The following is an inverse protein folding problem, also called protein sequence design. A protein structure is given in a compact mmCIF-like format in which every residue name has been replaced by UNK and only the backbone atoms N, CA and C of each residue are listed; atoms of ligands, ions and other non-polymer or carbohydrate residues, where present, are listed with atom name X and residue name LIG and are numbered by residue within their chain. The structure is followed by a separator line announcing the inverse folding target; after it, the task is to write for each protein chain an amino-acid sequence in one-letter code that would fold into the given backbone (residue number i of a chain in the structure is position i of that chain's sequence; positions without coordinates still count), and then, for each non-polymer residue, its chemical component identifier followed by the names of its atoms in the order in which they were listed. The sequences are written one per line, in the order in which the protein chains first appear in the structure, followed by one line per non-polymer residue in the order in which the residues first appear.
data_IF_304493827811
#
_entry.id   IF_304493827811
#
_cell.length_a   1.000
_cell.length_b   1.000
_cell.length_c   1.000
_cell.angle_alpha   90.00
_cell.angle_beta   90.00
_cell.angle_gamma   90.00
#
_symmetry.space_group_name_H-M   'P 1'
#
loop_
_entity.id
_entity.type
_entity.pdbx_description
1 polymer ?
#
# COMPACT_ATOMS: atom_id res chain seq x y z
N UNK A 1 -42.59 23.10 2.32
CA UNK A 1 -42.33 23.13 0.79
C UNK A 1 -43.86 22.29 0.35
N UNK A 2 -44.05 20.98 0.84
CA UNK A 2 -45.35 20.31 0.67
C UNK A 2 -46.20 20.77 0.56
N UNK A 3 -47.14 22.34 1.45
CA UNK A 3 -47.90 22.80 1.04
C UNK A 3 -47.87 24.19 0.32
N UNK A 4 -46.55 24.40 -0.21
CA UNK A 4 -46.53 25.13 -1.71
C UNK A 4 -46.88 24.00 -2.35
N UNK A 5 -46.42 22.94 -3.02
CA UNK A 5 -46.69 21.98 -3.59
C UNK A 5 -47.81 21.77 -3.84
N UNK A 6 -48.59 21.52 -2.49
CA UNK A 6 -50.13 21.09 -2.94
C UNK A 6 -51.24 22.42 -3.52
N UNK A 7 -50.69 23.38 -2.87
CA UNK A 7 -51.36 24.63 -3.05
C UNK A 7 -51.35 24.70 -4.86
N UNK A 8 -50.12 24.85 -5.46
CA UNK A 8 -49.80 25.18 -6.62
C UNK A 8 -50.50 23.96 -7.69
N UNK A 9 -50.02 22.76 -6.82
CA UNK A 9 -51.01 21.53 -7.86
C UNK A 9 -52.84 21.68 -7.83
N UNK A 10 -53.39 21.74 -6.80
CA UNK A 10 -55.09 22.13 -6.55
C UNK A 10 -54.97 23.91 -7.52
N UNK A 11 -53.91 25.06 -7.66
CA UNK A 11 -54.54 25.89 -8.15
C UNK A 11 -54.33 25.34 -9.98
N UNK A 12 -53.40 24.56 -10.10
CA UNK A 12 -53.13 24.15 -11.28
C UNK A 12 -54.09 23.22 -12.25
N UNK A 13 -54.63 22.26 -11.16
CA UNK A 13 -56.05 21.26 -11.44
C UNK A 13 -57.44 21.80 -11.69
N UNK A 14 -57.66 22.76 -10.33
CA UNK A 14 -58.77 23.77 -10.06
C UNK A 14 -58.83 24.87 -11.15
N UNK A 15 -57.82 25.50 -11.43
CA UNK A 15 -57.87 26.60 -11.97
C UNK A 15 -58.18 27.96 -10.99
N UNK A 16 -57.82 27.38 -9.81
CA UNK A 16 -58.91 28.76 -8.46
C UNK A 16 -57.77 28.83 -8.03
N UNK A 17 -57.20 30.70 -7.86
CA UNK A 17 -56.14 31.17 -6.68
C UNK A 17 -56.34 30.91 -5.37
N UNK A 18 -55.08 30.08 -5.06
CA UNK A 18 -54.55 29.11 -4.23
C UNK A 18 -54.24 30.45 -2.67
N UNK A 19 -53.53 31.49 -3.52
CA UNK A 19 -52.53 32.58 -2.93
C UNK A 19 -53.28 33.91 -2.35
N UNK A 20 -54.69 33.73 -2.41
CA UNK A 20 -55.13 35.69 -2.30
C UNK A 20 -54.93 36.44 -3.24
N UNK A 21 -54.65 36.11 -4.40
CA UNK A 21 -54.72 37.32 -5.58
C UNK A 21 -53.07 37.82 -5.61
N UNK A 22 -52.08 37.16 -4.66
CA UNK A 22 -50.64 37.62 -4.20
C UNK A 22 -49.92 36.62 -3.95
N UNK A 23 -49.65 35.86 -4.94
CA UNK A 23 -48.34 34.94 -4.28
C UNK A 23 -47.35 35.23 -4.46
N UNK A 24 -46.70 36.51 -4.47
CA UNK A 24 -45.55 36.71 -3.96
C UNK A 24 -45.32 37.33 -2.52
N UNK A 25 -46.66 37.92 -2.04
CA UNK A 25 -47.16 38.09 -0.49
C UNK A 25 -46.97 36.79 -0.01
N UNK A 26 -47.87 35.84 -0.11
CA UNK A 26 -47.92 34.44 0.15
C UNK A 26 -46.62 33.66 0.46
N UNK A 27 -45.36 34.18 -0.74
CA UNK A 27 -44.14 33.79 -0.49
C UNK A 27 -43.34 33.93 0.33
N UNK A 28 -43.66 35.32 0.78
CA UNK A 28 -42.65 36.19 2.19
C UNK A 28 -43.39 35.72 3.13
N UNK A 29 -44.79 35.49 3.59
CA UNK A 29 -45.63 35.32 4.79
C UNK A 29 -45.09 33.77 5.25
N UNK A 30 -44.94 32.75 4.15
CA UNK A 30 -44.07 31.54 4.22
C UNK A 30 -42.41 31.62 4.70
N UNK A 31 -41.92 32.40 4.36
CA UNK A 31 -40.48 32.41 4.31
C UNK A 31 -39.81 31.84 3.16
N UNK A 32 -40.46 31.53 2.03
CA UNK A 32 -40.03 30.96 0.76
C UNK A 32 -40.00 32.31 -0.27
N UNK A 33 -38.32 31.26 -0.43
CA UNK A 33 -37.55 32.75 -1.46
C UNK A 33 -38.71 32.13 -2.98
N UNK A 34 -38.72 33.65 -3.15
CA UNK A 34 -39.44 33.94 -4.91
C UNK A 34 -39.10 33.30 -5.74
N UNK A 35 -37.92 33.35 -5.97
CA UNK A 35 -36.98 32.53 -7.22
C UNK A 35 -37.32 31.60 -6.86
N UNK A 36 -37.45 30.34 -5.92
CA UNK A 36 -37.77 28.96 -5.67
C UNK A 36 -39.35 28.60 -6.15
N UNK A 37 -40.22 29.38 -5.80
CA UNK A 37 -41.40 29.83 -5.44
C UNK A 37 -42.02 29.17 -6.91
N UNK A 38 -41.62 30.67 -7.75
CA UNK A 38 -41.91 30.50 -9.35
C UNK A 38 -41.44 29.41 -10.23
N UNK A 39 -40.22 28.70 -9.84
CA UNK A 39 -39.42 27.99 -10.67
C UNK A 39 -40.33 26.47 -10.52
N UNK A 40 -41.08 26.17 -9.13
CA UNK A 40 -42.05 25.10 -8.84
C UNK A 40 -43.40 25.90 -9.70
N UNK A 41 -43.81 26.18 -9.61
CA UNK A 41 -44.97 26.71 -10.15
C UNK A 41 -45.29 26.84 -11.63
N UNK A 42 -43.76 27.01 -12.38
CA UNK A 42 -43.72 26.83 -13.51
C UNK A 42 -43.73 25.44 -13.82
N UNK A 43 -42.99 24.59 -13.28
CA UNK A 43 -42.96 23.33 -13.34
C UNK A 43 -44.12 22.35 -13.46
N UNK A 44 -44.47 22.99 -12.05
CA UNK A 44 -45.97 21.84 -12.12
C UNK A 44 -47.44 22.67 -13.19
N UNK A 45 -47.03 23.85 -13.60
CA UNK A 45 -47.57 23.81 -15.14
C UNK A 45 -47.29 23.30 -16.13
N UNK A 46 -45.90 23.35 -16.35
CA UNK A 46 -45.84 21.99 -16.88
C UNK A 46 -45.64 20.70 -17.42
N UNK A 47 -45.41 20.18 -15.94
CA UNK A 47 -45.58 18.68 -15.65
C UNK A 47 -46.49 17.97 -14.74
N UNK A 48 -47.62 19.26 -14.44
CA UNK A 48 -49.10 18.38 -13.50
C UNK A 48 -48.15 18.44 -12.27
N UNK A 49 -46.95 18.01 -11.57
CA UNK A 49 -46.60 18.01 -10.35
C UNK A 49 -45.40 18.24 -9.80
N UNK A 50 -44.67 18.47 -8.82
CA UNK A 50 -43.52 18.60 -8.38
C UNK A 50 -42.54 17.14 -8.11
N UNK A 51 -41.38 17.11 -8.86
CA UNK A 51 -40.58 15.81 -8.52
C UNK A 51 -39.03 16.53 -8.22
N UNK A 52 -38.36 15.68 -7.63
CA UNK A 52 -36.96 16.32 -7.34
C UNK A 52 -36.29 15.68 -8.28
N UNK A 53 -36.22 16.44 -9.36
CA UNK A 53 -35.05 15.93 -10.44
C UNK A 53 -33.32 15.91 -9.75
N UNK A 54 -32.55 14.87 -10.88
CA UNK A 54 -31.57 14.42 -10.51
C UNK A 54 -30.69 15.31 -10.63
N UNK A 55 -29.82 16.29 -9.86
CA UNK A 55 -29.14 17.42 -9.97
C UNK A 55 -27.88 16.99 -10.38
N UNK A 56 -27.51 15.91 -11.36
CA UNK A 56 -26.66 15.06 -11.74
C UNK A 56 -26.27 16.16 -13.24
N UNK A 57 -25.66 16.56 -13.53
CA UNK A 57 -25.31 17.21 -14.87
C UNK A 57 -25.26 16.08 -15.91
N UNK A 58 -25.97 16.90 -17.16
CA UNK A 58 -27.01 16.09 -18.01
C UNK A 58 -25.63 16.02 -19.52
N UNK A 59 -23.90 16.60 -18.99
CA UNK A 59 -23.31 15.97 -19.56
C UNK A 59 -21.99 16.01 -18.34
N UNK A 60 -21.16 15.14 -18.75
CA UNK A 60 -19.47 15.55 -18.37
C UNK A 60 -18.75 15.26 -19.55
N UNK A 61 -18.19 16.51 -19.80
CA UNK A 61 -17.11 16.60 -21.15
C UNK A 61 -15.62 15.72 -20.45
N UNK A 62 -15.28 15.20 -19.20
CA UNK A 62 -14.45 14.37 -18.99
C UNK A 62 -14.93 12.90 -18.62
N UNK A 63 -16.13 12.79 -19.24
CA UNK A 63 -16.70 11.42 -18.96
C UNK A 63 -15.44 10.36 -19.69
N UNK A 64 -15.15 8.98 -19.48
CA UNK A 64 -14.47 8.59 -19.79
C UNK A 64 -15.28 7.51 -21.02
N UNK A 65 -14.39 7.40 -22.14
CA UNK A 65 -15.07 7.11 -23.76
C UNK A 65 -15.76 5.60 -23.08
N UNK A 66 -17.03 5.28 -23.93
CA UNK A 66 -17.49 4.09 -23.74
C UNK A 66 -16.62 2.72 -24.04
N UNK A 67 -15.94 3.08 -25.54
CA UNK A 67 -14.62 2.08 -25.51
C UNK A 67 -13.67 1.94 -24.36
N UNK A 68 -13.46 2.50 -23.93
CA UNK A 68 -12.64 2.56 -22.71
C UNK A 68 -12.80 1.79 -21.54
N UNK A 69 -14.15 2.18 -21.33
CA UNK A 69 -14.79 1.56 -20.16
C UNK A 69 -15.20 0.07 -20.37
N UNK A 70 -15.49 -0.80 -21.61
CA UNK A 70 -15.61 -1.81 -22.17
C UNK A 70 -14.53 -2.34 -21.85
N UNK A 71 -13.37 -1.64 -22.65
CA UNK A 71 -11.75 -2.30 -22.23
C UNK A 71 -11.63 -3.01 -20.76
N UNK A 72 -12.13 -1.85 -19.70
CA UNK A 72 -11.80 -2.10 -18.59
C UNK A 72 -12.57 -3.31 -17.39
N UNK A 73 -13.85 -3.23 -18.43
CA UNK A 73 -14.58 -4.14 -17.56
C UNK A 73 -14.24 -5.67 -18.54
N UNK A 74 -13.52 -5.91 -20.00
CA UNK A 74 -13.01 -6.58 -20.54
C UNK A 74 -11.91 -7.39 -19.64
N UNK A 75 -10.88 -6.74 -19.44
CA UNK A 75 -9.90 -7.32 -18.39
C UNK A 75 -10.59 -7.28 -17.35
N UNK A 76 -11.18 -6.97 -16.18
CA UNK A 76 -11.61 -7.17 -15.42
C UNK A 76 -12.84 -8.58 -15.15
N UNK A 77 -13.39 -9.02 -16.32
CA UNK A 77 -13.85 -10.39 -16.45
C UNK A 77 -13.07 -11.45 -16.52
N UNK A 78 -11.63 -11.11 -17.86
CA UNK A 78 -10.73 -12.19 -18.48
C UNK A 78 -10.00 -12.48 -17.18
N UNK A 79 -9.12 -11.44 -16.58
CA UNK A 79 -7.77 -11.83 -16.01
C UNK A 79 -7.97 -12.80 -14.74
N UNK A 80 -7.17 -13.27 -14.58
CA UNK A 80 -7.60 -14.42 -12.57
C UNK A 80 -8.00 -13.79 -11.82
N UNK A 81 -8.95 -14.36 -11.08
CA UNK A 81 -9.24 -13.48 -10.00
C UNK A 81 -8.81 -12.64 -9.27
N UNK A 82 -7.28 -12.76 -8.62
CA UNK A 82 -6.08 -12.22 -7.78
C UNK A 82 -5.65 -11.55 -8.67
N UNK A 83 -5.38 -11.19 -9.88
CA UNK A 83 -4.90 -10.27 -10.68
C UNK A 83 -5.63 -9.09 -11.28
N UNK A 84 -7.26 -8.86 -10.93
CA UNK A 84 -8.04 -8.15 -11.34
C UNK A 84 -8.42 -6.56 -10.76
N UNK A 85 -7.19 -6.57 -10.21
CA UNK A 85 -7.28 -5.17 -9.34
C UNK A 85 -7.07 -3.68 -10.15
N UNK A 86 -7.63 -3.04 -9.44
CA UNK A 86 -7.76 -1.67 -10.66
C UNK A 86 -5.94 -1.04 -11.39
N UNK A 87 -4.87 -1.50 -10.29
CA UNK A 87 -3.27 -1.11 -10.81
C UNK A 87 -3.11 -1.94 -12.27
N UNK A 88 -3.35 -3.58 -11.86
CA UNK A 88 -3.47 -3.92 -12.95
C UNK A 88 -4.26 -3.86 -13.92
N UNK A 89 -5.29 -3.80 -14.07
CA UNK A 89 -6.25 -3.45 -15.17
C UNK A 89 -5.62 -1.89 -16.04
N UNK A 90 -5.21 -1.34 -15.61
CA UNK A 90 -4.57 0.42 -15.80
C UNK A 90 -3.29 -0.40 -16.15
N UNK A 91 -2.41 -1.09 -15.75
CA UNK A 91 -1.10 -1.73 -16.59
C UNK A 91 -1.67 -2.30 -18.00
N UNK A 92 -2.74 -3.54 -17.63
CA UNK A 92 -2.94 -3.80 -19.27
C UNK A 92 -3.82 -3.14 -20.16
N UNK A 93 -4.39 -1.93 -19.96
CA UNK A 93 -5.07 -1.11 -20.67
C UNK A 93 -3.56 -0.18 -21.31
N UNK A 94 -2.89 0.23 -20.98
CA UNK A 94 -1.23 0.61 -21.85
C UNK A 94 -1.11 0.14 -23.03
N UNK A 95 -1.37 -1.20 -22.79
CA UNK A 95 -1.09 -2.28 -24.54
C UNK A 95 -2.36 -2.22 -25.57
N UNK A 96 -3.33 -1.93 -24.78
CA UNK A 96 -4.55 -1.94 -25.32
C UNK A 96 -4.50 -0.08 -26.16
N UNK A 97 -4.34 0.67 -25.42
CA UNK A 97 -4.20 1.87 -25.70
C UNK A 97 -3.65 2.42 -26.78
N UNK A 98 -2.12 1.46 -26.63
CA UNK A 98 -1.24 1.31 -27.66
C UNK A 98 -1.48 1.06 -28.89
N UNK A 99 -2.10 -0.04 -28.97
CA UNK A 99 -2.82 -0.48 -29.78
C UNK A 99 -4.03 -0.32 -30.88
N UNK A 100 -5.02 0.64 -30.30
CA UNK A 100 -5.94 1.28 -31.07
C UNK A 100 -5.96 2.77 -30.97
N UNK A 101 -3.95 2.81 -30.54
CA UNK A 101 -4.36 4.19 -30.97
C UNK A 101 -4.87 5.43 -29.81
N UNK A 102 -5.76 4.72 -28.64
CA UNK A 102 -6.39 6.32 -27.78
C UNK A 102 -5.45 7.58 -27.98
N UNK A 103 -4.19 7.70 -27.61
CA UNK A 103 -3.32 9.05 -27.88
C UNK A 103 -4.16 9.77 -29.24
N UNK A 104 -4.20 9.34 -30.51
CA UNK A 104 -4.92 10.00 -31.64
C UNK A 104 -5.98 10.32 -31.24
N UNK A 105 -7.13 9.76 -30.44
CA UNK A 105 -8.26 9.93 -30.55
C UNK A 105 -8.46 11.29 -29.13
N UNK A 106 -7.33 11.48 -28.53
CA UNK A 106 -7.27 12.19 -27.52
C UNK A 106 -7.67 11.55 -25.95
N UNK A 107 -8.05 10.37 -26.03
CA UNK A 107 -7.74 9.28 -24.60
C UNK A 107 -7.09 8.83 -23.83
N UNK A 108 -7.08 8.78 -22.89
CA UNK A 108 -6.09 8.56 -21.72
C UNK A 108 -5.89 7.83 -20.88
N UNK A 109 -5.49 6.36 -20.51
CA UNK A 109 -5.59 5.63 -19.06
C UNK A 109 -6.08 6.24 -17.96
N UNK A 110 -7.30 5.77 -17.42
CA UNK A 110 -8.60 6.46 -16.21
C UNK A 110 -7.40 6.54 -15.37
N UNK A 111 -7.42 7.03 -14.19
CA UNK A 111 -7.04 6.79 -12.99
C UNK A 111 -7.49 5.05 -12.42
N UNK A 112 -6.49 5.13 -11.25
CA UNK A 112 -7.73 3.78 -10.15
C UNK A 112 -8.76 3.96 -9.94
N UNK A 113 -9.03 5.09 -9.26
CA UNK A 113 -10.30 5.88 -8.72
C UNK A 113 -11.53 5.83 -9.94
N UNK A 114 -10.97 6.18 -11.33
CA UNK A 114 -11.99 5.92 -11.91
C UNK A 114 -12.37 4.77 -12.54
N UNK A 115 -11.15 3.86 -12.53
CA UNK A 115 -11.74 2.42 -13.04
C UNK A 115 -11.99 1.60 -12.00
N UNK A 116 -11.92 2.07 -10.34
CA UNK A 116 -12.98 1.43 -9.43
C UNK A 116 -14.45 2.07 -9.58
N UNK A 117 -14.28 3.72 -9.82
CA UNK A 117 -15.99 3.71 -10.09
C UNK A 117 -16.41 3.16 -11.44
N UNK A 118 -15.68 2.87 -12.69
CA UNK A 118 -16.66 2.38 -13.70
C UNK A 118 -16.83 1.03 -13.18
N UNK A 119 -15.78 0.14 -12.51
CA UNK A 119 -16.52 -1.23 -12.02
C UNK A 119 -17.48 -1.25 -10.81
N UNK A 120 -17.55 -0.38 -9.65
CA UNK A 120 -18.65 -0.08 -9.06
C UNK A 120 -20.24 0.15 -9.61
N UNK A 121 -19.84 0.55 -11.77
CA UNK A 121 -21.49 0.75 -11.87
C UNK A 121 -21.33 -0.10 -12.88
N UNK A 122 -20.67 -1.22 -13.03
CA UNK A 122 -21.32 -2.40 -13.80
C UNK A 122 -21.18 -3.46 -12.29
N UNK A 123 -21.22 -3.22 -11.17
CA UNK A 123 -21.33 -4.00 -10.09
C UNK A 123 -20.53 -5.15 -9.98
N UNK A 124 -19.40 -4.65 -10.57
CA UNK A 124 -17.98 -5.85 -10.45
C UNK A 124 -16.98 -5.21 -9.33
N UNK A 125 -17.52 -4.40 -8.30
CA UNK A 125 -17.16 -4.39 -7.10
C UNK A 125 -17.90 -4.93 -6.22
N UNK A 126 -17.29 -5.67 -5.42
CA UNK A 126 -17.89 -5.84 -3.79
C UNK A 126 -17.38 -4.78 -2.43
N UNK A 127 -18.14 -3.87 -2.11
CA UNK A 127 -17.90 -2.94 -1.10
C UNK A 127 -17.16 -3.52 0.31
N UNK A 128 -16.07 -2.94 0.60
CA UNK A 128 -15.54 -3.41 1.92
C UNK A 128 -15.43 -2.07 2.83
N UNK A 129 -17.05 -1.54 3.67
CA UNK A 129 -17.15 -0.50 4.26
C UNK A 129 -16.49 -0.38 5.39
N UNK A 130 -16.08 -1.52 6.08
CA UNK A 130 -15.30 -1.75 7.16
C UNK A 130 -14.00 -1.63 7.39
N UNK A 131 -13.53 -1.66 5.92
CA UNK A 131 -11.72 -0.91 5.90
C UNK A 131 -11.25 -0.09 6.49
N UNK A 132 -10.77 0.08 7.67
CA UNK A 132 -10.18 1.80 7.80
C UNK A 132 -8.93 2.02 6.98
N UNK A 133 -8.98 3.29 6.36
CA UNK A 133 -8.18 3.75 5.43
C UNK A 133 -6.72 4.39 6.29
N UNK A 134 -5.66 3.34 5.67
CA UNK A 134 -4.63 3.39 5.92
C UNK A 134 -3.86 4.64 5.84
N UNK A 135 -4.21 5.61 6.52
CA UNK A 135 -3.84 6.99 6.63
C UNK A 135 -2.48 7.25 7.17
N UNK A 136 -1.92 6.67 7.79
CA UNK A 136 -0.79 6.77 9.00
C UNK A 136 0.61 5.89 8.58
N UNK A 137 0.76 5.30 7.60
CA UNK A 137 1.11 4.22 7.25
C UNK A 137 2.70 4.39 6.16
N UNK A 138 3.58 5.40 6.65
CA UNK A 138 5.01 5.43 5.59
C UNK A 138 5.45 4.39 5.02
N UNK A 139 5.20 4.12 3.79
CA UNK A 139 6.16 2.36 3.61
C UNK A 139 7.47 2.57 3.88
N UNK A 140 8.41 2.22 4.29
CA UNK A 140 9.59 2.04 4.53
C UNK A 140 9.70 0.83 3.15
N UNK A 141 11.14 1.37 2.49
CA UNK A 141 11.42 0.73 1.48
C UNK A 141 12.86 1.02 0.98
N UNK A 142 13.42 0.06 0.95
CA UNK A 142 15.48 0.21 0.64
C UNK A 142 14.76 0.61 -1.06
N UNK A 143 16.38 1.88 -1.24
CA UNK A 143 16.42 2.69 -2.75
C UNK A 143 16.32 2.01 -3.63
N UNK A 144 17.56 0.74 -3.60
CA UNK A 144 18.23 -0.01 -4.99
C UNK A 144 17.69 -1.12 -4.83
N UNK A 145 17.66 -1.89 -5.89
CA UNK A 145 17.46 -3.55 -6.02
C UNK A 145 18.76 -4.04 -5.11
N UNK A 146 18.86 -4.81 -4.51
CA UNK A 146 20.31 -5.43 -3.61
C UNK A 146 20.47 -4.93 -2.57
N UNK A 147 20.11 -3.57 -1.82
CA UNK A 147 20.04 -3.20 -0.90
C UNK A 147 19.66 -3.86 -0.03
N UNK A 148 18.22 -5.04 0.02
CA UNK A 148 18.21 -5.40 1.21
C UNK A 148 17.06 -6.67 0.59
N UNK A 149 17.65 -7.84 0.72
CA UNK A 149 16.62 -9.19 0.76
C UNK A 149 15.30 -9.43 1.68
N UNK A 150 14.13 -9.50 1.67
CA UNK A 150 13.77 -10.23 2.85
C UNK A 150 13.40 -11.87 2.57
N UNK A 151 14.10 -12.44 3.55
CA UNK A 151 13.36 -14.03 3.62
C UNK A 151 12.63 -14.72 4.75
N UNK A 152 11.87 -15.07 4.49
CA UNK A 152 10.89 -15.99 5.15
C UNK A 152 10.24 -16.68 4.36
N UNK A 153 9.23 -17.97 5.45
CA UNK A 153 9.12 -19.08 4.89
C UNK A 153 7.34 -19.56 5.31
N UNK A 154 6.72 -20.31 4.39
CA UNK A 154 5.28 -20.40 4.97
C UNK A 154 4.87 -21.95 4.52
N UNK A 155 4.13 -22.55 5.21
CA UNK A 155 3.86 -23.79 4.93
C UNK A 155 2.42 -23.57 3.93
N UNK A 156 2.84 -25.38 3.25
CA UNK A 156 2.17 -25.37 1.94
C UNK A 156 1.32 -26.73 1.99
N UNK A 157 0.45 -27.35 1.88
CA UNK A 157 0.04 -28.51 1.84
C UNK A 157 0.06 -29.63 0.20
N UNK A 158 0.54 -30.69 0.47
CA UNK A 158 0.66 -31.73 -0.62
C UNK A 158 -0.61 -32.32 -0.36
N UNK A 159 -1.04 -32.85 -1.85
CA UNK A 159 -2.08 -33.64 -2.00
C UNK A 159 -2.24 -34.66 -1.06
N UNK A 160 -1.03 -35.51 -0.45
CA UNK A 160 -0.98 -36.47 0.46
C UNK A 160 -1.77 -35.80 1.97
N UNK A 161 -1.85 -34.36 2.10
CA UNK A 161 -1.97 -33.74 3.67
C UNK A 161 -0.85 -33.53 3.96
N UNK A 162 0.23 -33.70 3.73
CA UNK A 162 1.92 -33.94 4.33
C UNK A 162 1.81 -32.15 3.98
N UNK A 163 2.37 -31.79 5.54
CA UNK A 163 2.75 -30.26 5.31
C UNK A 163 4.43 -30.08 4.84
N UNK A 164 4.52 -29.27 4.01
CA UNK A 164 6.08 -28.83 3.38
C UNK A 164 5.88 -27.20 3.64
N UNK A 165 7.70 -26.79 3.52
CA UNK A 165 7.75 -25.69 3.78
C UNK A 165 7.79 -25.07 2.16
N UNK A 166 7.83 -23.15 2.31
CA UNK A 166 8.68 -23.14 0.99
C UNK A 166 8.90 -21.77 1.32
N UNK A 167 10.43 -21.33 1.34
CA UNK A 167 11.19 -20.52 1.44
C UNK A 167 11.02 -18.93 0.04
N UNK A 168 10.76 -17.87 0.78
CA UNK A 168 10.58 -17.10 -0.59
C UNK A 168 11.87 -16.06 0.06
N UNK A 169 12.28 -15.68 -1.29
CA UNK A 169 13.52 -14.28 -1.19
C UNK A 169 13.19 -13.58 -1.67
N UNK A 170 12.34 -12.11 -1.31
CA UNK A 170 12.16 -11.12 -2.18
C UNK A 170 13.01 -9.65 -1.66
N UNK A 171 13.48 -9.03 -3.06
CA UNK A 171 13.91 -7.78 -2.99
C UNK A 171 12.80 -6.69 -2.20
N UNK A 172 13.33 -5.74 -1.57
CA UNK A 172 12.75 -4.89 -0.73
C UNK A 172 12.30 -3.93 -1.37
N UNK A 173 13.06 -3.46 -2.33
CA UNK A 173 13.07 -1.92 -3.29
C UNK A 173 11.60 -2.20 -4.41
N UNK A 174 11.85 -3.43 -5.23
CA UNK A 174 11.57 -4.11 -6.28
C UNK A 174 10.34 -4.61 -6.88
N UNK A 175 10.62 -5.63 -5.15
CA UNK A 175 9.43 -6.51 -4.96
C UNK A 175 9.68 -7.98 -5.58
N UNK A 176 10.83 -7.67 -6.26
CA UNK A 176 11.62 -9.17 -7.33
C UNK A 176 11.56 -10.58 -6.40
N UNK A 177 10.76 -11.23 -6.72
CA UNK A 177 10.99 -12.62 -6.26
C UNK A 177 12.37 -13.23 -6.77
N UNK A 178 13.86 -12.99 -5.92
CA UNK A 178 14.82 -13.68 -6.61
C UNK A 178 14.85 -15.34 -5.78
N UNK A 179 14.35 -15.73 -5.13
CA UNK A 179 14.26 -17.35 -4.75
C UNK A 179 12.66 -17.27 -4.48
N UNK A 180 12.45 -19.05 -4.66
CA UNK A 180 11.09 -19.60 -4.09
C UNK A 180 12.02 -20.79 -4.05
N UNK A 181 11.99 -21.48 -3.27
CA UNK A 181 12.38 -23.16 -2.58
C UNK A 181 11.80 -23.87 -1.63
N UNK A 182 10.77 -24.99 -2.09
CA UNK A 182 10.33 -25.78 -0.99
C UNK A 182 12.09 -26.49 -0.27
N UNK A 183 11.26 -27.00 1.07
CA UNK A 183 12.09 -27.42 2.13
C UNK A 183 11.09 -28.61 2.67
N UNK A 184 11.12 -29.71 3.23
CA UNK A 184 10.87 -30.42 4.24
C UNK A 184 9.81 -29.78 5.37
N UNK A 185 10.67 -29.06 5.94
CA UNK A 185 10.50 -27.93 7.04
C UNK A 185 11.51 -26.52 7.54
N UNK A 186 10.91 -26.20 8.12
CA UNK A 186 11.35 -24.53 8.74
C UNK A 186 12.79 -24.81 8.88
N UNK A 187 13.71 -25.31 8.07
CA UNK A 187 15.11 -25.24 8.84
C UNK A 187 15.95 -24.54 8.09
N UNK A 188 17.09 -24.40 9.08
CA UNK A 188 18.53 -23.31 8.80
C UNK A 188 18.75 -23.98 7.02
N UNK A 189 18.98 -25.58 6.89
CA UNK A 189 19.71 -26.01 5.42
C UNK A 189 18.29 -25.21 4.78
N UNK A 190 17.13 -25.57 4.99
CA UNK A 190 16.31 -24.84 3.63
C UNK A 190 16.23 -23.51 3.85
N UNK A 191 16.61 -22.73 4.25
CA UNK A 191 16.84 -21.38 4.62
C UNK A 191 18.40 -21.20 3.76
N UNK A 192 19.54 -21.74 4.07
CA UNK A 192 20.44 -21.30 3.35
C UNK A 192 20.64 -21.87 1.78
N UNK A 193 19.89 -22.93 1.15
CA UNK A 193 19.93 -23.27 0.30
C UNK A 193 18.38 -22.17 -0.32
N UNK A 194 17.74 -21.29 -0.32
CA UNK A 194 17.00 -20.62 -0.56
C UNK A 194 17.95 -18.95 -0.97
N UNK A 195 18.68 -18.75 -0.01
CA UNK A 195 19.17 -17.57 -0.13
C UNK A 195 20.27 -17.37 -1.16
N UNK A 196 20.95 -19.24 -1.03
CA UNK A 196 22.27 -19.30 -2.10
C UNK A 196 21.81 -19.02 -3.57
N UNK A 197 20.22 -19.44 -3.43
CA UNK A 197 19.73 -20.08 -4.83
C UNK A 197 19.49 -18.21 -5.16
N UNK A 198 19.35 -17.53 -4.20
CA UNK A 198 19.10 -15.99 -4.70
C UNK A 198 20.03 -15.40 -4.90
N UNK A 199 21.06 -15.67 -4.38
CA UNK A 199 22.98 -14.91 -4.27
C UNK A 199 23.58 -15.60 -6.04
N UNK A 200 23.01 -16.73 -6.02
CA UNK A 200 23.74 -17.46 -7.42
C UNK A 200 22.50 -16.60 -8.70
N UNK A 201 21.61 -16.53 -8.50
CA UNK A 201 20.30 -16.35 -9.36
C UNK A 201 20.64 -14.59 -9.97
N UNK A 202 20.86 -13.67 -8.62
CA UNK A 202 20.69 -12.15 -8.62
C UNK A 202 21.62 -11.41 -7.84
N UNK A 203 22.83 -11.89 -7.18
CA UNK A 203 23.99 -11.68 -6.87
C UNK A 203 23.68 -11.23 -5.28
N UNK A 204 24.75 -10.81 -4.69
CA UNK A 204 24.45 -10.95 -3.40
C UNK A 204 23.86 -9.43 -2.83
N UNK A 205 23.38 -9.36 -1.83
CA UNK A 205 22.37 -8.23 -1.41
C UNK A 205 23.27 -7.57 -0.46
N UNK A 206 23.29 -6.00 -0.15
CA UNK A 206 23.87 -5.15 1.03
C UNK A 206 23.48 -6.22 2.63
N UNK A 207 22.20 -5.81 2.64
CA UNK A 207 21.20 -6.54 3.57
C UNK A 207 20.47 -7.99 3.35
N UNK A 208 20.49 -9.25 4.30
CA UNK A 208 19.39 -9.78 4.31
C UNK A 208 18.42 -9.60 5.89
N UNK A 209 17.24 -9.25 5.34
CA UNK A 209 16.40 -9.47 6.25
C UNK A 209 15.70 -10.32 6.80
N UNK A 210 15.65 -11.22 8.05
CA UNK A 210 15.10 -12.61 8.27
C UNK A 210 14.34 -12.20 9.69
N UNK A 211 12.98 -12.94 10.22
CA UNK A 211 12.41 -12.68 11.22
C UNK A 211 13.75 -13.34 12.18
N UNK A 212 13.08 -13.38 13.58
CA UNK A 212 13.58 -14.25 14.41
C UNK A 212 13.90 -15.70 14.76
N UNK A 213 13.10 -16.16 13.95
CA UNK A 213 12.82 -17.82 13.93
C UNK A 213 13.71 -18.69 13.74
N UNK A 214 13.66 -19.58 14.20
CA UNK A 214 14.46 -20.52 14.83
C UNK A 214 15.31 -21.50 13.71
N UNK A 215 15.14 -21.13 12.47
CA UNK A 215 15.68 -21.15 11.15
C UNK A 215 16.80 -20.40 10.58
N UNK A 216 16.82 -18.95 11.23
CA UNK A 216 17.66 -17.82 11.61
C UNK A 216 18.61 -17.75 12.47
N UNK A 217 17.58 -18.07 13.33
CA UNK A 217 18.77 -17.78 14.60
C UNK A 217 18.95 -18.65 15.51
N UNK A 218 19.96 -19.06 16.09
CA UNK A 218 20.37 -20.25 17.11
C UNK A 218 20.46 -19.71 18.43
N UNK A 219 18.76 -19.35 19.03
CA UNK A 219 18.74 -19.11 20.12
C UNK A 219 18.36 -20.56 20.90
N UNK A 220 18.93 -21.45 20.97
CA UNK A 220 18.66 -22.38 22.20
C UNK A 220 20.39 -22.92 22.30
N UNK A 221 21.73 -22.58 21.75
CA UNK A 221 23.03 -23.52 22.48
C UNK A 221 23.94 -22.41 22.40
N UNK A 222 24.49 -21.85 23.34
CA UNK A 222 25.52 -21.54 23.92
C UNK A 222 26.06 -20.64 22.85
N UNK A 223 25.16 -19.27 22.40
CA UNK A 223 26.26 -18.15 21.57
C UNK A 223 26.90 -18.69 20.29
N UNK A 224 26.60 -19.69 20.11
CA UNK A 224 27.18 -19.44 18.31
C UNK A 224 26.52 -18.94 17.51
N UNK A 225 27.10 -18.91 16.38
CA UNK A 225 26.72 -17.72 15.30
C UNK A 225 25.54 -18.99 14.41
N UNK A 226 24.81 -18.93 14.30
CA UNK A 226 23.69 -19.62 13.41
C UNK A 226 24.80 -19.77 12.19
N UNK A 227 24.42 -21.33 11.64
CA UNK A 227 24.73 -21.63 9.93
C UNK A 227 24.32 -20.97 9.11
N UNK A 228 23.25 -20.38 8.83
CA UNK A 228 22.41 -19.17 8.00
C UNK A 228 23.30 -17.81 8.49
N UNK A 229 23.74 -17.35 9.34
CA UNK A 229 24.44 -16.28 9.65
C UNK A 229 25.47 -16.44 8.91
N UNK A 230 26.32 -17.37 9.14
CA UNK A 230 27.87 -17.71 8.75
C UNK A 230 27.95 -17.57 7.52
N UNK A 231 27.06 -18.26 6.69
CA UNK A 231 26.46 -18.54 4.90
C UNK A 231 26.29 -16.94 4.07
N UNK A 232 25.60 -16.12 4.89
CA UNK A 232 25.12 -14.39 4.91
C UNK A 232 26.47 -13.58 5.13
N UNK A 233 27.36 -13.81 6.07
CA UNK A 233 28.44 -12.68 6.57
C UNK A 233 29.47 -13.51 5.44
N UNK A 234 29.63 -14.90 5.40
CA UNK A 234 31.04 -15.23 4.66
C UNK A 234 30.73 -14.98 2.59
N UNK A 235 29.63 -14.87 2.28
CA UNK A 235 28.95 -13.89 1.14
C UNK A 235 29.35 -12.74 1.09
N UNK A 236 29.38 -11.79 2.57
CA UNK A 236 30.05 -10.51 2.40
C UNK A 236 28.62 -9.39 2.86
N UNK A 237 27.62 -10.30 2.94
CA UNK A 237 26.12 -9.50 2.85
C UNK A 237 25.88 -9.32 4.91
N UNK A 238 25.18 -8.62 5.54
CA UNK A 238 24.86 -8.18 6.65
C UNK A 238 23.64 -8.69 6.93
N UNK A 239 23.57 -9.92 8.10
CA UNK A 239 22.40 -10.03 8.53
C UNK A 239 21.10 -9.30 9.51
N UNK A 240 20.33 -9.14 9.41
CA UNK A 240 19.66 -8.12 10.38
C UNK A 240 18.08 -8.68 10.52
N UNK A 241 17.71 -8.70 11.85
CA UNK A 241 16.62 -9.25 12.06
C UNK A 241 15.19 -8.37 12.54
N UNK A 242 14.14 -8.70 11.87
CA UNK A 242 12.87 -8.14 12.90
C UNK A 242 13.43 -7.87 14.10
N UNK A 243 12.65 -6.97 14.71
CA UNK A 243 12.65 -6.43 16.46
C UNK A 243 11.97 -7.37 16.71
N UNK A 244 11.73 -8.09 17.80
CA UNK A 244 10.59 -8.68 18.42
C UNK A 244 9.55 -7.85 19.14
N UNK A 245 7.92 -7.88 18.39
CA UNK A 245 6.91 -7.34 18.57
C UNK A 245 6.85 -6.12 17.71
N UNK A 246 7.80 -6.27 16.73
CA UNK A 246 7.37 -5.24 15.24
C UNK A 246 7.42 -6.37 14.48
N UNK A 247 6.41 -7.36 13.87
CA UNK A 247 6.26 -7.75 12.89
C UNK A 247 6.04 -6.61 11.46
N UNK A 248 5.97 -6.01 11.66
CA UNK A 248 5.80 -4.80 10.22
C UNK A 248 7.28 -4.93 9.29
N UNK A 249 8.13 -5.23 9.88
CA UNK A 249 9.09 -4.58 9.08
C UNK A 249 9.43 -6.01 7.92
N UNK A 250 8.59 -7.23 8.37
CA UNK A 250 9.20 -8.49 7.35
C UNK A 250 7.56 -8.61 6.36
N UNK A 251 6.51 -7.78 6.49
CA UNK A 251 5.19 -7.73 6.16
C UNK A 251 5.12 -7.22 4.57
N UNK A 252 6.22 -7.42 4.09
CA UNK A 252 6.36 -7.67 2.49
C UNK A 252 6.07 -8.81 2.08
N UNK A 253 7.25 -9.93 2.84
CA UNK A 253 7.41 -11.10 2.33
C UNK A 253 6.11 -11.82 2.89
N UNK A 254 5.98 -11.81 4.11
CA UNK A 254 4.15 -12.23 4.57
C UNK A 254 3.20 -11.99 3.89
N UNK A 255 3.24 -10.66 3.13
CA UNK A 255 1.81 -10.13 2.46
C UNK A 255 1.82 -10.59 0.84
N UNK A 256 3.48 -11.72 0.43
CA UNK A 256 3.45 -12.00 -0.74
C UNK A 256 2.71 -13.68 -0.57
N UNK A 257 3.43 -14.13 0.83
CA UNK A 257 2.73 -15.27 0.48
C UNK A 257 1.29 -15.10 0.80
N UNK A 258 0.52 -14.77 0.96
CA UNK A 258 -1.06 -14.47 0.39
C UNK A 258 -0.97 -14.40 -1.10
N UNK A 259 -0.22 -13.97 -1.86
CA UNK A 259 -0.37 -13.59 -2.98
C UNK A 259 -0.05 -15.14 -3.78
N UNK A 260 1.03 -15.75 -3.31
CA UNK A 260 1.81 -17.16 -3.92
C UNK A 260 1.13 -18.21 -3.40
N UNK A 261 -0.11 -18.30 -2.05
CA UNK A 261 -0.70 -19.35 -1.91
C UNK A 261 -1.93 -19.29 -2.63
N UNK A 262 -2.70 -18.06 -3.05
CA UNK A 262 -3.93 -17.68 -3.57
C UNK A 262 -3.43 -17.85 -4.88
N UNK A 263 -2.78 -17.85 -5.55
CA UNK A 263 -2.03 -18.29 -6.76
C UNK A 263 -1.73 -19.83 -7.02
N UNK A 264 -1.38 -20.89 -6.06
CA UNK A 264 -1.76 -22.32 -5.89
C UNK A 264 -2.59 -22.63 -5.89
N UNK A 265 -3.73 -21.78 -5.18
CA UNK A 265 -4.90 -22.67 -5.06
C UNK A 265 -6.17 -22.15 -6.27
N UNK A 266 -5.63 -21.46 -7.07
CA UNK A 266 -5.94 -21.46 -8.88
C UNK A 266 -5.52 -22.60 -9.24
N UNK A 267 -4.89 -23.07 -8.97
CA UNK A 267 -4.29 -24.08 -10.11
C UNK A 267 -5.44 -25.74 -10.13
N UNK A 268 -5.26 -26.61 -11.34
CA UNK A 268 -6.20 -27.24 -11.17
C UNK A 268 -6.10 -28.78 -10.08
N UNK A 269 -4.69 -28.89 -10.04
CA UNK A 269 -4.36 -29.58 -9.32
C UNK A 269 -2.97 -29.13 -8.44
N UNK A 270 -3.43 -29.88 -6.75
CA UNK A 270 -2.19 -29.68 -5.90
C UNK A 270 -1.11 -30.90 -6.04
N UNK A 271 0.08 -30.46 -5.60
CA UNK A 271 1.37 -31.26 -5.81
C UNK A 271 1.34 -32.14 -5.14
N UNK A 272 2.07 -33.85 -5.75
CA UNK A 272 1.65 -34.60 -4.90
C UNK A 272 3.08 -34.98 -4.27
N UNK A 273 4.33 -34.38 -4.47
CA UNK A 273 5.46 -34.29 -4.37
C UNK A 273 5.81 -33.17 -4.32
N UNK A 274 7.25 -32.70 -3.30
CA UNK A 274 8.44 -31.81 -3.22
C UNK A 274 8.57 -31.04 -4.28
N UNK A 275 8.37 -32.28 -5.14
CA UNK A 275 9.75 -31.80 -6.68
C UNK A 275 8.66 -31.02 -7.43
N UNK A 276 7.18 -31.84 -7.43
CA UNK A 276 6.39 -30.82 -8.39
C UNK A 276 5.85 -29.67 -7.92
N UNK A 277 5.82 -29.03 -6.41
CA UNK A 277 5.94 -28.10 -5.82
C UNK A 277 7.15 -27.18 -5.87
N UNK A 278 8.03 -27.86 -6.38
CA UNK A 278 9.06 -26.62 -6.76
C UNK A 278 9.14 -26.20 -8.19
N UNK A 279 8.73 -27.17 -9.01
CA UNK A 279 7.87 -27.29 -10.29
C UNK A 279 7.03 -26.03 -10.31
N UNK A 280 5.94 -26.18 -9.44
CA UNK A 280 4.92 -24.94 -9.25
C UNK A 280 5.57 -23.67 -8.57
N UNK A 281 6.34 -23.60 -8.14
CA UNK A 281 7.52 -22.77 -7.35
C UNK A 281 8.02 -21.95 -8.48
N UNK A 282 9.02 -22.21 -9.22
CA UNK A 282 9.92 -21.68 -10.62
C UNK A 282 8.36 -21.10 -11.61
N UNK A 283 7.61 -21.69 -11.54
CA UNK A 283 6.34 -21.13 -12.67
C UNK A 283 5.82 -19.96 -12.23
N UNK A 284 5.31 -20.11 -10.89
CA UNK A 284 5.04 -19.13 -9.99
C UNK A 284 6.19 -17.58 -9.96
N UNK A 285 7.32 -18.30 -9.79
CA UNK A 285 8.41 -16.88 -9.72
C UNK A 285 8.57 -16.14 -10.79
N UNK A 286 8.47 -17.01 -11.81
CA UNK A 286 8.71 -16.64 -13.14
C UNK A 286 7.18 -15.36 -13.87
N UNK A 287 6.35 -16.18 -13.81
CA UNK A 287 5.07 -15.16 -13.89
C UNK A 287 5.01 -13.95 -13.32
N UNK A 288 5.29 -14.23 -12.10
CA UNK A 288 5.27 -13.21 -11.09
C UNK A 288 6.50 -12.36 -11.28
N UNK A 289 6.99 -12.43 -11.78
CA UNK A 289 8.12 -11.65 -11.96
C UNK A 289 7.92 -10.88 -13.04
N UNK A 290 7.93 -11.98 -14.64
CA UNK A 290 7.89 -11.55 -15.43
C UNK A 290 6.52 -10.77 -16.26
N UNK A 291 5.10 -11.22 -15.97
CA UNK A 291 3.96 -11.32 -16.60
C UNK A 291 3.03 -10.16 -15.38
N UNK A 292 3.14 -10.62 -14.24
CA UNK A 292 2.10 -9.70 -12.89
C UNK A 292 2.82 -8.09 -13.10
N UNK A 293 1.81 -7.35 -12.98
CA UNK A 293 2.32 -5.85 -12.41
C UNK A 293 1.87 -5.77 -10.90
N UNK A 294 3.01 -5.19 -10.07
CA UNK A 294 2.97 -5.23 -8.56
C UNK A 294 2.36 -3.87 -8.35
N UNK A 295 1.77 -3.52 -7.68
CA UNK A 295 0.96 -1.95 -7.40
C UNK A 295 2.03 -0.80 -6.91
N UNK A 296 3.21 -1.64 -5.92
CA UNK A 296 4.21 -0.60 -5.59
C UNK A 296 5.34 -0.26 -6.71
N UNK A 297 5.22 -0.76 -7.37
CA UNK A 297 6.41 -0.67 -8.37
C UNK A 297 5.61 -0.04 -9.88
N UNK A 298 4.08 -0.32 -10.18
CA UNK A 298 3.19 -0.32 -11.33
C UNK A 298 3.82 -1.02 -12.88
N UNK A 299 4.47 -1.75 -12.28
CA UNK A 299 4.95 -3.00 -13.82
C UNK A 299 5.90 -3.88 -12.88
N UNK A 300 5.96 -5.17 -13.36
CA UNK A 300 6.34 -6.25 -13.33
C UNK A 300 7.69 -6.49 -12.65
N UNK A 301 7.49 -6.84 -11.76
CA UNK A 301 8.76 -6.40 -10.55
C UNK A 301 10.48 -6.94 -11.15
N UNK A 302 10.44 -7.83 -12.19
CA UNK A 302 11.86 -7.82 -12.71
C UNK A 302 11.84 -6.96 -13.64
N UNK A 303 10.68 -6.35 -14.03
CA UNK A 303 11.58 -5.03 -15.34
C UNK A 303 11.61 -3.80 -14.26
N UNK A 304 10.57 -3.72 -12.85
CA UNK A 304 11.36 -2.58 -12.08
C UNK A 304 12.98 -2.64 -11.44
N UNK A 305 13.48 -4.23 -11.44
CA UNK A 305 14.51 -4.90 -11.46
C UNK A 305 15.92 -4.36 -12.34
N UNK A 306 15.05 -4.39 -13.84
CA UNK A 306 15.91 -4.15 -14.69
C UNK A 306 16.19 -2.57 -15.34
N UNK A 307 15.11 -2.10 -14.77
CA UNK A 307 15.09 -0.57 -15.38
C UNK A 307 15.94 0.62 -13.91
N UNK A 308 16.36 -0.50 -12.75
CA UNK A 308 17.36 0.41 -11.91
C UNK A 308 18.83 1.04 -12.42
N UNK A 309 18.95 1.97 -12.02
CA UNK A 309 20.12 2.32 -12.79
C UNK A 309 21.37 1.96 -12.03
N UNK A 310 21.06 1.54 -10.65
CA UNK A 310 21.96 1.26 -9.49
C UNK A 310 21.40 0.14 -8.75
N UNK A 311 22.07 -1.30 -8.80
CA UNK A 311 22.26 -2.41 -8.19
C UNK A 311 22.54 -1.87 -6.73
N UNK A 312 22.53 -1.93 -5.14
CA UNK A 312 23.31 -2.37 -4.45
C UNK A 312 23.81 -3.86 -3.87
N UNK A 313 24.89 -3.95 -3.23
CA UNK A 313 25.41 -5.09 -2.91
C UNK A 313 26.40 -5.11 -1.69
N UNK A 314 26.81 -6.23 -1.07
CA UNK A 314 27.57 -6.60 0.10
C UNK A 314 28.26 -6.02 0.69
N UNK A 315 28.98 -4.87 -0.72
CA UNK A 315 30.03 -3.55 -0.46
C UNK A 315 30.00 -2.35 0.57
N UNK A 316 28.40 -2.39 -0.05
CA UNK A 316 27.84 -0.58 0.42
C UNK A 316 26.55 -1.03 1.19
N UNK A 317 26.68 -0.57 2.39
CA UNK A 317 25.66 -0.96 3.26
C UNK A 317 24.69 0.55 2.92
N UNK A 318 23.19 -0.01 2.90
CA UNK A 318 22.73 1.08 2.68
C UNK A 318 22.31 1.75 3.62
N UNK A 319 22.36 3.78 3.00
CA UNK A 319 22.03 4.66 3.53
C UNK A 319 20.32 5.02 4.15
N UNK A 320 20.01 4.41 5.35
CA UNK A 320 18.30 4.61 5.79
C UNK A 320 18.55 6.14 5.76
N UNK A 321 17.93 6.94 4.47
CA UNK A 321 17.64 7.89 4.64
C UNK A 321 16.20 8.74 5.74
N UNK A 322 15.12 7.50 5.73
CA UNK A 322 14.03 7.77 5.65
C UNK A 322 13.87 8.12 7.98
N UNK A 323 14.83 7.82 8.43
CA UNK A 323 15.23 8.04 9.61
C UNK A 323 16.75 7.67 10.23
N UNK A 324 17.49 8.67 10.74
CA UNK A 324 18.45 8.79 10.88
C UNK A 324 18.32 8.60 13.15
N UNK A 325 18.75 7.68 13.44
CA UNK A 325 18.80 7.01 14.56
C UNK A 325 20.04 8.32 15.94
N UNK A 326 20.05 8.78 16.75
CA UNK A 326 20.97 9.27 17.12
C UNK A 326 20.95 8.84 18.64
N UNK A 327 21.95 7.80 19.38
CA UNK A 327 22.07 7.51 20.81
C UNK A 327 22.86 8.53 21.31
N UNK A 328 22.21 9.88 21.94
CA UNK A 328 22.78 11.01 22.93
C UNK A 328 22.82 10.80 24.34
N UNK A 329 23.92 11.36 25.02
CA UNK A 329 23.75 11.89 26.89
C UNK A 329 22.99 13.21 26.59
N UNK A 330 21.84 13.06 27.65
CA UNK A 330 21.20 14.10 28.00
C UNK A 330 22.50 15.00 28.98
N UNK A 331 22.63 16.02 28.42
CA UNK A 331 23.17 17.86 28.94
C UNK A 331 22.45 17.71 30.53
N UNK A 332 23.15 18.23 31.80
CA UNK A 332 22.51 18.58 32.93
C UNK A 332 21.46 19.30 32.81
N UNK A 333 21.33 20.15 31.57
CA UNK A 333 19.86 21.23 31.27
C UNK A 333 18.87 20.31 30.88
N UNK A 334 18.84 19.28 30.49
CA UNK A 334 17.91 18.27 30.17
C UNK A 334 17.60 18.26 28.54
N UNK A 335 19.13 18.71 27.36
CA UNK A 335 18.96 18.76 26.50
C UNK A 335 19.87 18.27 25.64
N UNK A 336 19.54 17.76 24.60
CA UNK A 336 20.63 17.28 23.64
C UNK A 336 20.58 17.92 22.14
N UNK A 337 21.85 17.80 21.55
CA UNK A 337 21.81 18.20 20.28
C UNK A 337 21.84 17.44 19.28
N UNK A 338 20.59 17.17 18.22
CA UNK A 338 20.39 16.27 17.23
C UNK A 338 21.69 16.49 16.30
N UNK A 339 21.91 17.84 15.85
CA UNK A 339 23.33 17.76 14.71
C UNK A 339 24.25 19.50 15.70
N UNK A 340 24.66 19.71 14.87
CA UNK A 340 25.16 20.92 15.35
C UNK A 340 24.14 22.11 14.97
N UNK A 341 23.23 22.04 15.00
CA UNK A 341 22.18 23.09 13.91
C UNK A 341 20.96 22.97 14.68
N UNK A 342 20.75 21.86 15.29
CA UNK A 342 19.77 21.83 16.16
C UNK A 342 19.63 20.91 17.56
N UNK A 343 18.98 22.27 18.66
CA UNK A 343 19.32 21.39 20.04
C UNK A 343 17.59 21.70 20.49
N UNK A 344 17.68 20.12 21.40
CA UNK A 344 16.18 19.93 21.96
C UNK A 344 16.28 20.07 22.91
N UNK A 345 15.09 20.14 23.98
CA UNK A 345 14.55 19.76 25.22
C UNK A 345 14.07 17.96 25.34
N UNK A 346 14.45 17.28 26.03
CA UNK A 346 13.91 15.89 26.26
C UNK A 346 13.53 15.99 27.88
N UNK A 347 14.29 17.28 28.40
CA UNK A 347 13.48 17.40 30.11
C UNK A 347 14.12 16.94 30.83
N UNK A 348 14.70 17.81 31.93
CA UNK A 348 16.01 17.34 32.97
C UNK A 348 15.78 16.47 33.99
N UNK A 349 14.57 15.14 33.86
CA UNK A 349 14.84 14.23 34.51
C UNK A 349 15.66 13.01 33.78
N UNK A 350 15.59 13.25 32.82
CA UNK A 350 16.45 12.56 31.89
C UNK A 350 18.19 13.24 31.67
N UNK A 351 18.22 14.32 32.38
CA UNK A 351 19.90 14.49 32.81
C UNK A 351 20.87 13.50 33.16
N UNK A 352 21.86 13.30 32.29
CA UNK A 352 23.18 12.01 32.59
C UNK A 352 22.35 10.80 32.07
N UNK A 353 21.27 10.92 31.27
CA UNK A 353 21.18 9.29 31.12
C UNK A 353 21.31 9.30 29.68
N UNK A 354 21.27 8.07 28.88
CA UNK A 354 21.14 7.85 27.02
C UNK A 354 19.67 8.37 26.80
N UNK A 355 19.32 9.21 25.95
CA UNK A 355 18.39 8.86 25.09
C UNK A 355 17.91 8.28 23.14
N UNK A 356 17.46 7.95 22.68
CA UNK A 356 17.57 7.32 21.32
C UNK A 356 16.45 8.47 20.37
N UNK A 357 17.26 9.14 19.66
CA UNK A 357 15.93 10.21 19.02
C UNK A 357 16.03 9.48 17.46
N UNK A 358 14.94 9.42 17.09
CA UNK A 358 14.38 8.83 15.88
C UNK A 358 14.39 10.48 14.80
N UNK A 359 15.21 10.26 14.01
CA UNK A 359 15.11 11.81 13.53
C UNK A 359 14.74 11.45 12.20
N UNK A 360 13.34 11.52 11.14
CA UNK A 360 13.07 11.57 9.90
C UNK A 360 12.60 12.39 9.38
N UNK A 361 13.46 13.07 8.17
CA UNK A 361 13.29 14.60 7.68
C UNK A 361 13.67 15.53 9.01
N UNK A 362 12.46 16.20 8.79
CA UNK A 362 12.47 17.25 9.66
C UNK A 362 11.88 16.83 11.47
N UNK A 363 11.06 15.71 11.22
CA UNK A 363 10.49 15.04 12.78
C UNK A 363 11.40 14.60 13.39
N UNK A 364 11.59 14.82 14.63
CA UNK A 364 12.19 14.05 15.53
C UNK A 364 11.74 13.51 16.59
N UNK A 365 11.45 12.31 17.06
CA UNK A 365 10.59 11.58 18.00
C UNK A 365 12.05 11.40 18.91
N UNK A 366 12.02 11.07 20.09
CA UNK A 366 12.50 10.83 21.36
C UNK A 366 12.55 9.54 22.39
N UNK A 367 12.88 8.54 22.29
CA UNK A 367 12.74 7.68 23.17
C UNK A 367 13.88 7.51 24.12
N UNK A 368 13.24 6.41 25.51
CA UNK A 368 13.93 6.00 26.56
C UNK A 368 15.09 4.94 26.46
N UNK A 369 15.91 4.35 26.75
CA UNK A 369 16.47 3.14 26.71
C UNK A 369 15.89 2.01 26.65
N UNK A 370 14.82 1.95 27.03
CA UNK A 370 14.07 0.73 27.20
C UNK A 370 12.93 0.88 26.33
N UNK A 371 12.97 1.68 25.43
CA UNK A 371 12.04 2.13 24.11
C UNK A 371 10.18 3.04 24.38
N UNK A 372 10.58 4.07 25.75
CA UNK A 372 9.00 3.95 25.74
C UNK A 372 9.62 5.75 25.29
N UNK A 373 8.00 6.46 24.70
CA UNK A 373 8.45 7.43 23.77
C UNK A 373 8.08 9.00 24.96
N UNK A 374 9.18 9.77 24.98
CA UNK A 374 8.96 10.57 25.89
C UNK A 374 8.57 12.17 24.89
N UNK A 375 8.67 11.98 23.73
CA UNK A 375 7.70 12.83 22.95
C UNK A 375 8.56 13.27 21.67
N UNK A 376 7.92 14.05 20.77
CA UNK A 376 8.04 14.37 19.29
C UNK A 376 8.39 16.05 19.35
N UNK A 377 8.98 16.30 18.00
CA UNK A 377 8.76 17.67 17.68
C UNK A 377 9.10 17.61 16.08
N UNK A 378 8.88 18.95 15.46
CA UNK A 378 9.33 19.04 14.02
C UNK A 378 10.70 20.39 14.51
N UNK A 379 11.71 19.87 13.49
CA UNK A 379 12.97 20.98 13.55
C UNK A 379 12.57 22.29 12.57
N UNK A 380 12.74 23.19 13.61
CA UNK A 380 12.95 24.50 12.38
C UNK A 380 14.06 25.27 12.18
N UNK A 381 14.23 24.78 10.40
CA UNK A 381 15.82 24.92 10.39
C UNK A 381 16.46 26.53 10.39
N UNK A 382 15.46 27.20 10.90
CA UNK A 382 15.95 28.74 11.15
C UNK A 382 15.75 28.99 12.52
N UNK A 383 16.24 27.61 13.43
CA UNK A 383 16.11 28.07 14.92
C UNK A 383 17.48 27.15 15.47
N UNK A 384 17.83 27.70 16.29
CA UNK A 384 18.79 26.58 16.72
C UNK A 384 18.69 25.58 18.15
N UNK A 385 17.78 26.44 18.08
CA UNK A 385 16.69 25.56 19.92
C UNK A 385 15.20 25.49 19.03
N UNK A 386 15.00 24.15 18.97
CA UNK A 386 13.84 23.49 19.04
C UNK A 386 12.96 23.42 20.08
N UNK A 387 13.16 24.03 21.11
CA UNK A 387 11.79 23.99 22.63
C UNK A 387 11.98 22.27 22.75
N UNK A 388 10.86 22.26 23.32
CA UNK A 388 10.34 21.03 24.41
C UNK A 388 9.45 20.10 23.63
N UNK A 389 9.65 18.65 23.58
CA UNK A 389 9.10 17.79 22.99
C UNK A 389 7.49 17.86 23.25
N UNK A 390 6.52 17.61 22.05
CA UNK A 390 5.20 18.23 22.25
C UNK A 390 5.59 16.08 23.07
N UNK A 391 4.32 15.85 24.31
CA UNK A 391 3.29 14.74 24.50
C UNK A 391 3.16 13.81 23.09
N UNK A 392 3.41 12.75 23.45
CA UNK A 392 3.20 11.37 22.44
C UNK A 392 1.48 11.54 21.86
#
# INVERSE_FOLDING_TARGET
MDLLHALLVLAHATGADMFDGNFARWCADHGISRATAYRHKKRIEEEGRWTTRSRRPTSCPHATPLPVEIEIVRLRLNLPHHERGADTIAYHLQAVADKHHWAAEGWTIPSRATINTILSRYDLVIPEPKKRPKSSYRRFCYRNPRDCYQIDATQVRLATGEKVVVFEVLDDCTRTLVATRVADAETAAGAIAAITAAFTGFGIPALVLADNGSAFTSRRTKGGISGFTRVVEQAGARLIHSTPYHPQTCGKVERHHRTFKQWLAARPTTAATTAELQQLCETYQRFYNTERPHSAVKMPPLQAWRNAAIHGGPQHLPIQHDATVHALVVSSTGTVCVDSRARLSVGRKMAGQTVTLLRDDDHVTAYTTDGDVIGHLHLDHTKRYQGKLRPA
#
